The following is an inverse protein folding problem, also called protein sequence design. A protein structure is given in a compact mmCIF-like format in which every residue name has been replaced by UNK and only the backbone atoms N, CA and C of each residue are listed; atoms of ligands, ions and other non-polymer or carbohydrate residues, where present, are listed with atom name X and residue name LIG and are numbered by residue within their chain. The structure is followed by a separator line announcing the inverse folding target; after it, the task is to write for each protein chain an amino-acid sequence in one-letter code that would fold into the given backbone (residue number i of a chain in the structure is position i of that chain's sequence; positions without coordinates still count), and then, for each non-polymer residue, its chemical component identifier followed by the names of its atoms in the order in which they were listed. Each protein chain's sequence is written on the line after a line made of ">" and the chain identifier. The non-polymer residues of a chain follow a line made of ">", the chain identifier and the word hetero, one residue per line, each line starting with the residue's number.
data_IF_730525575951
#
_entry.id   IF_730525575951
#
_cell.length_a   1.000
_cell.length_b   1.000
_cell.length_c   1.000
_cell.angle_alpha   90.00
_cell.angle_beta   90.00
_cell.angle_gamma   90.00
#
_symmetry.space_group_name_H-M   'P 1'
#
loop_
_entity.id
_entity.type
_entity.pdbx_description
1 polymer ?
#
# COMPACT_ATOMS: atom_id res chain seq x y z
N UNK A 1 -0.65 -6.01 1.23
CA UNK A 1 -1.17 -4.74 0.70
C UNK A 1 -2.96 -4.56 1.22
N UNK A 2 -3.62 -5.46 1.00
CA UNK A 2 -4.96 -5.82 1.19
C UNK A 2 -5.03 -6.17 3.00
N UNK A 3 -3.75 -6.31 3.63
CA UNK A 3 -4.00 -6.55 5.13
C UNK A 3 -3.65 -5.10 5.80
N UNK A 4 -2.62 -4.33 5.19
CA UNK A 4 -2.75 -3.23 5.64
C UNK A 4 -3.95 -1.94 5.29
N UNK A 5 -4.49 -2.51 4.24
CA UNK A 5 -5.78 -1.69 3.71
C UNK A 5 -7.21 -1.67 4.64
N UNK A 6 -7.00 -3.12 5.28
CA UNK A 6 -7.69 -3.23 6.37
C UNK A 6 -7.84 -3.30 7.89
N UNK A 7 -6.21 -2.68 7.89
CA UNK A 7 -6.19 -2.57 9.49
C UNK A 7 -7.42 -1.85 10.26
N UNK A 8 -7.44 -2.58 11.07
CA UNK A 8 -8.65 -1.96 11.95
C UNK A 8 -7.90 -0.40 13.22
N UNK A 9 -6.42 -0.64 12.98
CA UNK A 9 -5.42 0.81 13.31
C UNK A 9 -5.89 1.89 12.55
N UNK A 10 -5.87 2.12 11.70
CA UNK A 10 -6.61 3.00 10.85
C UNK A 10 -8.29 3.90 11.55
N UNK A 11 -9.00 2.93 11.97
CA UNK A 11 -10.36 3.35 12.74
C UNK A 11 -10.14 3.63 14.17
N UNK A 12 -8.80 3.34 14.92
CA UNK A 12 -8.95 3.39 15.92
C UNK A 12 -8.37 4.94 16.25
N UNK A 13 -9.21 5.20 17.24
CA UNK A 13 -8.93 6.73 18.17
C UNK A 13 -7.42 6.29 18.94
N UNK A 14 -6.07 6.74 18.34
CA UNK A 14 -4.76 6.46 19.11
C UNK A 14 -4.84 8.37 20.17
N UNK A 15 -4.65 7.84 21.22
CA UNK A 15 -4.84 9.16 22.23
C UNK A 15 -3.75 8.40 23.62
N UNK A 16 -3.40 10.03 24.32
CA UNK A 16 -2.93 9.02 25.27
C UNK A 16 -3.58 8.47 26.00
N UNK A 17 -2.59 7.56 27.64
CA UNK A 17 -3.87 7.68 28.47
C UNK A 17 -4.57 8.65 29.45
N UNK A 18 -6.08 7.84 29.74
CA UNK A 18 -7.17 7.99 29.91
C UNK A 18 -7.49 8.54 31.53
N UNK A 19 -6.34 7.91 32.10
CA UNK A 19 -6.31 8.04 34.00
C UNK A 19 -5.58 8.75 34.28
N UNK A 20 -5.13 9.38 33.89
CA UNK A 20 -3.67 10.42 34.28
C UNK A 20 -4.11 12.16 34.45
N UNK A 21 -3.68 12.92 35.25
CA UNK A 21 -4.19 13.79 35.80
C UNK A 21 -4.43 14.96 34.55
N UNK A 22 -3.32 14.99 33.79
CA UNK A 22 -3.17 15.76 32.63
C UNK A 22 -4.48 15.42 31.54
N UNK A 23 -4.79 13.82 31.49
CA UNK A 23 -5.83 13.63 30.38
C UNK A 23 -7.09 14.55 30.42
N UNK A 24 -7.44 14.58 31.69
CA UNK A 24 -8.68 15.54 31.19
C UNK A 24 -8.57 17.09 31.04
N UNK A 25 -7.63 17.52 31.17
CA UNK A 25 -7.27 18.61 30.39
C UNK A 25 -7.43 18.92 28.55
N UNK A 26 -6.17 17.93 28.23
CA UNK A 26 -5.58 17.51 26.99
C UNK A 26 -7.21 17.15 25.98
N UNK A 27 -7.85 15.84 26.72
CA UNK A 27 -9.22 15.49 26.27
C UNK A 27 -10.28 16.77 26.13
N UNK A 28 -10.90 17.88 27.11
CA UNK A 28 -11.45 18.70 26.97
C UNK A 28 -11.20 19.83 25.74
N UNK A 29 -9.95 20.03 25.89
CA UNK A 29 -8.84 20.99 24.43
C UNK A 29 -9.15 20.29 22.91
N UNK A 30 -8.81 18.96 23.01
CA UNK A 30 -9.42 18.07 21.95
C UNK A 30 -7.82 18.21 21.42
N UNK A 31 -6.58 18.29 22.16
CA UNK A 31 -5.32 18.71 21.65
C UNK A 31 -4.37 17.46 21.64
N UNK A 32 -4.73 16.45 21.65
CA UNK A 32 -4.17 15.29 22.09
C UNK A 32 -2.30 15.20 21.24
N UNK A 33 -3.35 15.18 19.66
CA UNK A 33 -1.90 15.06 18.32
C UNK A 33 -1.29 16.41 18.47
N UNK A 34 -1.63 17.40 19.40
CA UNK A 34 -0.86 19.00 19.18
C UNK A 34 0.09 18.46 19.85
N UNK A 35 -0.39 18.08 21.24
CA UNK A 35 0.74 18.10 22.40
C UNK A 35 1.76 17.14 22.11
N UNK A 36 1.35 16.23 21.43
CA UNK A 36 1.88 15.10 20.63
C UNK A 36 3.18 15.73 19.48
N UNK A 37 2.99 16.77 18.64
CA UNK A 37 3.62 16.70 17.98
C UNK A 37 4.55 18.15 18.81
N UNK A 38 3.90 19.03 19.75
CA UNK A 38 4.72 20.14 20.60
C UNK A 38 5.94 19.70 21.01
N UNK A 39 5.63 18.43 21.63
CA UNK A 39 6.85 17.33 22.57
C UNK A 39 8.33 17.11 21.64
N UNK A 40 7.62 17.25 20.27
CA UNK A 40 9.04 17.10 19.43
C UNK A 40 9.94 18.15 19.40
N UNK A 41 9.42 19.28 20.17
CA UNK A 41 10.36 20.65 20.13
C UNK A 41 11.26 21.40 21.31
N UNK A 42 10.75 20.25 22.42
CA UNK A 42 11.17 19.93 23.33
C UNK A 42 12.49 19.96 23.94
N UNK A 43 13.51 20.11 24.22
CA UNK A 43 14.86 19.67 24.18
C UNK A 43 15.00 18.92 25.52
N UNK A 44 15.73 17.56 25.32
CA UNK A 44 16.12 17.47 26.56
C UNK A 44 16.92 18.13 27.38
N UNK A 45 16.13 17.50 28.51
CA UNK A 45 17.13 18.74 30.29
C UNK A 45 16.48 19.76 30.11
N UNK A 46 15.67 20.60 29.05
CA UNK A 46 15.40 21.81 29.21
C UNK A 46 14.06 21.95 30.01
N UNK A 47 14.03 22.72 30.27
CA UNK A 47 12.76 23.12 31.11
C UNK A 47 11.88 24.41 30.83
N UNK A 48 12.53 24.85 29.57
CA UNK A 48 12.17 26.65 28.49
C UNK A 48 11.04 25.40 27.91
N UNK A 49 9.84 25.83 27.99
CA UNK A 49 8.80 25.76 26.82
C UNK A 49 9.48 26.18 25.60
N UNK A 50 9.35 25.56 24.46
CA UNK A 50 9.27 26.32 23.44
C UNK A 50 8.68 27.23 22.61
N UNK A 51 7.38 27.49 23.07
CA UNK A 51 6.12 28.54 22.44
C UNK A 51 6.43 29.25 23.76
N UNK A 52 6.36 29.58 24.74
CA UNK A 52 6.32 30.83 25.60
C UNK A 52 7.76 31.17 25.96
N UNK A 53 8.68 30.79 25.90
CA UNK A 53 10.17 30.84 26.42
C UNK A 53 10.70 30.91 28.06
N UNK A 54 9.10 30.39 28.83
CA UNK A 54 9.00 30.55 30.00
C UNK A 54 9.71 28.91 30.42
N UNK A 55 10.12 29.07 31.71
CA UNK A 55 10.42 28.02 32.58
C UNK A 55 9.11 27.15 32.85
N UNK A 56 8.94 26.56 32.02
CA UNK A 56 7.35 25.64 32.40
C UNK A 56 7.01 24.29 32.25
N UNK A 57 8.68 23.34 32.00
CA UNK A 57 8.51 22.54 31.37
C UNK A 57 9.30 21.99 32.05
N UNK A 58 8.96 21.67 33.87
CA UNK A 58 9.85 20.91 34.75
C UNK A 58 9.56 19.34 34.80
N UNK A 59 10.12 18.84 35.72
CA UNK A 59 10.59 17.41 35.90
C UNK A 59 8.86 16.70 36.12
N UNK A 60 7.92 16.84 37.21
CA UNK A 60 6.57 16.75 37.07
C UNK A 60 5.74 17.10 35.76
N UNK A 61 5.60 18.31 35.21
CA UNK A 61 5.07 17.78 33.88
C UNK A 61 5.39 17.19 32.89
N UNK A 62 6.91 16.89 32.74
CA UNK A 62 7.41 15.82 32.01
C UNK A 62 7.22 14.53 32.19
N UNK A 63 6.93 14.05 32.98
CA UNK A 63 6.38 12.65 34.16
C UNK A 63 5.17 12.78 33.95
N UNK A 64 4.08 13.34 33.62
CA UNK A 64 3.14 14.12 32.99
C UNK A 64 2.64 13.50 32.07
N UNK A 65 3.17 14.07 30.77
CA UNK A 65 3.59 14.10 29.84
C UNK A 65 3.84 12.64 29.34
N UNK A 66 4.89 11.84 29.98
CA UNK A 66 5.17 10.74 29.44
C UNK A 66 4.42 9.63 29.93
N UNK A 67 3.74 9.89 31.19
CA UNK A 67 2.43 8.71 31.37
C UNK A 67 1.32 8.78 30.53
N UNK A 68 0.71 10.31 29.93
CA UNK A 68 0.27 10.24 29.69
C UNK A 68 0.02 9.58 27.88
N UNK A 69 1.31 9.58 27.13
CA UNK A 69 1.78 9.18 25.76
C UNK A 69 2.83 8.20 26.46
N UNK A 70 2.22 7.08 26.80
CA UNK A 70 2.79 5.76 27.46
C UNK A 70 3.32 5.24 26.35
N UNK A 71 3.82 3.15 27.11
CA UNK A 71 3.86 2.72 25.77
C UNK A 71 2.95 2.07 24.77
N UNK A 72 2.10 2.01 25.20
CA UNK A 72 0.83 1.66 24.20
C UNK A 72 0.20 2.50 23.25
N UNK A 73 0.45 4.17 23.55
CA UNK A 73 0.30 4.90 22.53
C UNK A 73 1.48 4.95 21.84
N UNK A 74 2.86 5.09 22.42
CA UNK A 74 3.97 5.30 21.11
C UNK A 74 3.86 3.76 20.31
N UNK A 75 3.53 2.32 20.63
CA UNK A 75 3.61 1.30 19.88
C UNK A 75 2.56 1.25 18.74
N UNK A 76 1.22 1.80 18.79
CA UNK A 76 -0.02 2.43 18.10
C UNK A 76 0.73 3.31 17.02
N UNK A 77 1.43 4.13 17.41
CA UNK A 77 2.19 5.14 16.81
C UNK A 77 3.35 4.66 15.39
N UNK A 78 3.93 4.22 16.37
CA UNK A 78 4.97 3.12 15.95
C UNK A 78 4.87 2.22 14.69
N UNK A 79 3.28 1.37 14.91
CA UNK A 79 2.66 0.30 14.10
C UNK A 79 2.07 1.25 12.56
N UNK A 80 1.34 2.38 13.17
CA UNK A 80 0.80 3.39 11.88
C UNK A 80 2.15 3.62 11.01
N UNK A 81 3.09 4.05 11.51
CA UNK A 81 4.14 4.55 10.76
C UNK A 81 5.22 3.39 9.70
N UNK A 82 4.85 2.40 10.37
CA UNK A 82 5.27 1.00 9.79
C UNK A 82 4.63 0.29 8.92
N UNK A 83 3.14 0.64 9.34
CA UNK A 83 2.21 0.28 8.00
C UNK A 83 2.57 0.86 7.03
N UNK A 84 2.24 2.26 7.05
CA UNK A 84 2.34 3.26 5.92
C UNK A 84 3.66 3.58 5.32
N UNK A 85 4.75 3.23 5.40
CA UNK A 85 6.49 3.05 5.06
C UNK A 85 6.19 1.63 4.11
N UNK A 86 5.76 0.17 4.60
CA UNK A 86 5.87 -0.85 4.20
C UNK A 86 4.68 -0.96 2.97
N UNK A 87 3.11 0.01 3.23
CA UNK A 87 2.56 0.08 2.18
C UNK A 87 3.33 1.09 1.15
N UNK A 88 4.03 1.94 0.85
CA UNK A 88 4.57 2.70 0.08
C UNK A 88 5.60 2.07 -0.46
N UNK A 89 6.41 1.26 0.11
CA UNK A 89 7.37 0.22 -0.66
C UNK A 89 6.56 -0.83 -1.22
N UNK A 90 5.84 -1.69 -0.62
CA UNK A 90 4.95 -2.84 -1.24
C UNK A 90 4.29 -2.25 -2.58
N UNK A 91 4.02 -1.23 -2.78
CA UNK A 91 3.05 -0.24 -3.98
C UNK A 91 3.92 0.08 -4.59
N UNK A 92 5.26 0.88 -4.91
CA UNK A 92 6.06 0.98 -5.42
C UNK A 92 6.75 0.03 -6.41
N UNK A 93 6.79 -1.32 -5.92
CA UNK A 93 7.53 -2.54 -6.45
C UNK A 93 6.41 -3.00 -6.72
N UNK A 94 5.27 -2.78 -7.15
CA UNK A 94 3.84 -3.72 -7.64
C UNK A 94 4.20 -2.97 -8.86
N UNK A 95 3.93 -1.39 -9.14
CA UNK A 95 3.77 -0.58 -9.65
C UNK A 95 4.85 -0.71 -10.85
N UNK A 96 6.44 -0.70 -10.43
CA UNK A 96 7.13 -0.95 -11.50
C UNK A 96 7.41 -2.38 -12.15
N UNK A 97 7.15 -3.33 -11.36
CA UNK A 97 6.95 -4.54 -12.33
C UNK A 97 5.77 -4.58 -13.08
N UNK A 98 4.73 -3.97 -12.89
CA UNK A 98 3.82 -3.93 -13.95
C UNK A 98 4.15 -3.06 -15.06
N UNK A 99 4.71 -1.47 -14.78
CA UNK A 99 5.79 -1.06 -15.90
C UNK A 99 6.66 -1.91 -17.17
N UNK A 100 7.49 -2.34 -15.72
CA UNK A 100 8.39 -3.25 -16.89
C UNK A 100 7.47 -4.45 -17.64
N UNK A 101 6.79 -4.78 -17.07
CA UNK A 101 6.15 -6.22 -17.69
C UNK A 101 5.41 -5.38 -19.33
N UNK A 102 4.94 -3.93 -18.75
CA UNK A 102 4.31 -2.98 -20.12
C UNK A 102 5.29 -2.95 -21.34
N UNK A 103 6.01 -2.53 -20.61
CA UNK A 103 7.18 -2.05 -21.72
C UNK A 103 7.44 -2.95 -22.37
N UNK A 104 8.05 -4.21 -21.86
CA UNK A 104 8.40 -5.58 -22.57
C UNK A 104 7.62 -5.70 -23.64
N UNK A 105 6.21 -5.69 -23.63
CA UNK A 105 5.07 -6.33 -23.85
C UNK A 105 4.75 -5.55 -25.04
N UNK A 106 5.04 -3.96 -24.66
CA UNK A 106 5.13 -2.98 -26.37
C UNK A 106 5.96 -3.97 -27.26
N UNK A 107 7.39 -3.90 -27.45
CA UNK A 107 8.56 -3.89 -27.98
C UNK A 107 8.33 -6.05 -28.53
N UNK A 108 7.33 -6.37 -28.17
CA UNK A 108 6.81 -7.40 -28.74
C UNK A 108 6.26 -7.18 -30.36
N UNK A 109 6.57 -8.49 -31.60
CA UNK A 109 5.68 -8.25 -32.49
C UNK A 109 4.63 -8.43 -32.68
N UNK A 110 4.16 -9.44 -31.67
CA UNK A 110 3.21 -9.90 -31.02
C UNK A 110 2.43 -9.75 -29.52
N UNK A 111 2.04 -9.15 -28.68
CA UNK A 111 1.34 -8.94 -27.32
C UNK A 111 -0.22 -9.68 -27.48
N UNK A 112 0.14 -10.27 -26.46
CA UNK A 112 -1.18 -11.32 -25.96
C UNK A 112 -1.92 -10.54 -24.60
N UNK A 113 -1.53 -9.72 -23.93
CA UNK A 113 -1.95 -8.67 -23.09
C UNK A 113 -2.43 -7.54 -24.07
N UNK A 114 -3.50 -6.97 -23.29
CA UNK A 114 -4.68 -5.51 -24.02
C UNK A 114 -3.52 -4.58 -23.47
N UNK A 115 -2.45 -4.32 -23.73
CA UNK A 115 -1.68 -2.85 -23.26
C UNK A 115 -2.42 -1.75 -22.56
N UNK A 116 -3.71 -1.44 -23.53
CA UNK A 116 -4.46 0.07 -23.50
C UNK A 116 -5.45 -0.39 -22.35
N UNK A 117 -5.60 -1.51 -21.77
CA UNK A 117 -7.02 -1.78 -21.12
C UNK A 117 -5.37 -2.03 -19.45
N UNK A 118 -4.94 -2.28 -19.74
CA UNK A 118 -3.58 -2.60 -18.34
C UNK A 118 -2.85 -1.22 -18.23
N UNK A 119 -2.70 -0.49 -18.77
CA UNK A 119 -2.19 0.79 -18.65
C UNK A 119 -3.19 1.71 -18.08
N UNK A 120 -4.85 1.50 -18.51
CA UNK A 120 -5.54 2.15 -17.86
C UNK A 120 -5.58 1.52 -15.99
N UNK A 121 -5.30 0.64 -15.81
CA UNK A 121 -5.84 -0.07 -14.78
C UNK A 121 -4.96 0.44 -13.79
N UNK A 122 -3.59 0.66 -14.52
CA UNK A 122 -2.23 0.65 -13.91
C UNK A 122 -2.37 2.43 -13.22
N UNK A 123 -3.29 3.12 -14.27
CA UNK A 123 -3.32 4.85 -13.72
C UNK A 123 -4.04 4.00 -12.63
N UNK A 124 -5.50 3.70 -12.62
CA UNK A 124 -6.59 3.83 -12.00
C UNK A 124 -5.87 3.11 -10.45
N UNK A 125 -4.75 2.34 -10.69
CA UNK A 125 -4.06 1.86 -9.03
C UNK A 125 -3.18 2.78 -8.44
N UNK A 126 -2.96 3.83 -9.59
CA UNK A 126 -1.64 4.68 -8.87
C UNK A 126 -3.00 5.75 -8.17
N UNK A 127 -3.92 6.06 -8.65
CA UNK A 127 -4.59 7.11 -8.01
C UNK A 127 -5.47 6.61 -6.97
N UNK A 128 -5.83 5.76 -6.78
CA UNK A 128 -5.78 4.61 -5.60
C UNK A 128 -5.01 4.49 -4.21
N UNK A 129 -3.38 4.64 -5.25
CA UNK A 129 -2.30 4.41 -3.96
C UNK A 129 -2.02 5.72 -3.36
N UNK A 130 -2.32 6.69 -4.59
CA UNK A 130 -2.24 8.32 -3.52
C UNK A 130 -3.30 8.32 -2.86
N UNK A 131 -4.58 8.26 -3.36
CA UNK A 131 -5.61 8.77 -2.64
C UNK A 131 -5.24 8.16 -0.68
N UNK A 132 -5.01 6.46 -0.44
CA UNK A 132 -4.58 5.90 0.80
C UNK A 132 -3.41 6.13 1.49
N UNK A 133 -2.15 6.88 0.29
CA UNK A 133 -0.77 7.18 1.45
C UNK A 133 -1.17 8.57 2.10
N UNK A 134 -2.16 9.15 1.28
CA UNK A 134 -2.64 10.78 1.74
C UNK A 134 -3.00 10.38 3.17
N UNK A 135 -4.34 9.78 2.92
CA UNK A 135 -5.48 9.17 3.96
C UNK A 135 -3.94 8.74 5.54
N UNK A 136 -3.57 7.89 4.77
CA UNK A 136 -2.21 7.08 5.99
C UNK A 136 -1.28 8.31 6.34
N UNK A 137 -1.02 9.18 6.04
CA UNK A 137 0.01 10.25 5.95
C UNK A 137 -0.75 11.13 7.37
N UNK A 138 -2.09 11.58 6.81
CA UNK A 138 -2.89 12.22 7.35
C UNK A 138 -3.19 11.12 9.07
N UNK A 139 -3.42 9.97 8.91
CA UNK A 139 -3.25 9.23 10.06
C UNK A 139 -1.98 9.50 11.05
N UNK A 140 -0.79 9.45 10.39
CA UNK A 140 0.51 9.35 11.01
C UNK A 140 0.94 10.96 12.06
N UNK A 141 0.77 11.85 11.03
CA UNK A 141 0.13 13.25 11.79
C UNK A 141 -0.92 13.09 12.77
N UNK A 142 -2.11 12.93 12.68
CA UNK A 142 -2.87 12.94 13.52
C UNK A 142 -3.45 11.80 14.38
N UNK A 143 -2.68 10.55 15.05
CA UNK A 143 -3.60 9.32 15.59
C UNK A 143 -4.46 9.26 16.14
N UNK A 144 -5.03 10.51 17.03
CA UNK A 144 -6.61 10.82 17.25
C UNK A 144 -7.32 10.52 15.96
N UNK A 145 -6.81 10.80 14.68
CA UNK A 145 -8.07 10.70 13.81
C UNK A 145 -8.57 9.54 13.15
N UNK A 146 -9.65 9.19 13.20
CA UNK A 146 -10.18 7.90 12.26
C UNK A 146 -10.27 8.02 10.92
N UNK A 147 -9.65 7.13 10.15
CA UNK A 147 -9.74 6.89 8.99
C UNK A 147 -10.32 5.85 8.19
N UNK A 148 -11.03 5.59 7.18
CA UNK A 148 -11.34 4.29 6.07
C UNK A 148 -10.55 4.45 4.88
N UNK A 149 -10.28 3.41 4.45
CA UNK A 149 -8.85 3.29 3.29
C UNK A 149 -9.75 2.86 2.59
N UNK A 150 -10.01 3.40 1.01
CA UNK A 150 -10.44 2.72 -0.17
C UNK A 150 -9.72 1.61 -0.18
N UNK A 151 -10.22 0.62 -0.78
CA UNK A 151 -9.12 -0.77 -1.67
C UNK A 151 -9.03 -0.46 -3.21
N UNK A 152 -7.57 -1.41 -3.19
CA UNK A 152 -6.89 -1.65 -3.85
C UNK A 152 -7.85 -2.64 -4.86
N UNK A 153 -8.33 -3.87 -4.00
CA UNK A 153 -8.32 -4.78 -4.42
C UNK A 153 -9.26 -5.65 -5.55
N UNK A 154 -9.87 -4.64 -6.12
CA UNK A 154 -10.66 -4.94 -7.51
C UNK A 154 -10.10 -4.47 -8.22
N UNK A 155 -9.01 -3.19 -8.33
CA UNK A 155 -8.43 -2.90 -9.57
C UNK A 155 -7.02 -4.01 -9.81
N UNK A 156 -6.55 -4.46 -8.81
CA UNK A 156 -5.64 -6.07 -8.50
C UNK A 156 -6.07 -7.14 -9.21
N UNK A 157 -7.58 -7.69 -8.65
CA UNK A 157 -7.94 -8.83 -9.52
C UNK A 157 -8.02 -8.22 -11.01
N UNK A 158 -8.58 -7.35 -11.16
CA UNK A 158 -8.94 -6.96 -12.81
C UNK A 158 -7.38 -6.97 -13.81
N UNK A 159 -6.29 -6.41 -13.21
CA UNK A 159 -4.84 -6.73 -13.51
C UNK A 159 -4.69 -7.85 -13.78
N UNK A 160 -4.87 -8.65 -12.68
CA UNK A 160 -4.85 -10.44 -12.62
C UNK A 160 -5.17 -11.26 -13.61
N UNK A 161 -6.68 -10.85 -13.61
CA UNK A 161 -7.38 -11.81 -14.40
C UNK A 161 -6.85 -10.83 -16.47
N UNK A 162 -6.69 -9.65 -16.92
CA UNK A 162 -5.97 -9.66 -17.86
C UNK A 162 -4.64 -10.02 -17.93
N UNK A 163 -3.60 -10.52 -16.85
CA UNK A 163 -2.82 -11.01 -16.83
C UNK A 163 -2.59 -12.86 -17.47
N UNK A 164 -3.72 -13.02 -16.93
CA UNK A 164 -4.11 -14.56 -16.46
C UNK A 164 -4.62 -14.89 -17.71
N UNK A 165 -5.48 -14.19 -18.59
CA UNK A 165 -6.14 -14.41 -20.06
C UNK A 165 -4.38 -14.26 -20.91
N UNK A 166 -3.77 -13.60 -20.98
CA UNK A 166 -2.70 -13.45 -21.55
C UNK A 166 -1.92 -14.36 -21.55
N UNK A 167 -1.87 -14.81 -20.44
CA UNK A 167 -0.80 -16.29 -20.22
C UNK A 167 -1.64 -17.34 -20.79
N UNK A 168 -2.47 -17.53 -20.65
CA UNK A 168 -3.48 -18.88 -21.44
C UNK A 168 -2.97 -18.98 -22.81
N UNK A 169 -3.35 -17.82 -23.04
CA UNK A 169 -2.88 -17.78 -24.83
C UNK A 169 -1.76 -17.40 -25.11
N UNK A 170 -0.38 -17.15 -24.68
CA UNK A 170 0.41 -17.81 -24.64
C UNK A 170 1.19 -18.94 -24.36
N UNK A 171 0.34 -19.83 -23.53
CA UNK A 171 0.30 -21.40 -23.51
C UNK A 171 -0.13 -21.96 -24.69
N UNK A 172 -1.25 -21.57 -25.37
CA UNK A 172 -1.93 -22.34 -26.39
C UNK A 172 -0.91 -22.11 -27.53
N UNK A 173 -0.74 -20.89 -27.51
CA UNK A 173 0.53 -20.56 -28.86
C UNK A 173 1.50 -21.37 -28.93
N UNK A 174 2.44 -21.73 -27.67
CA UNK A 174 3.91 -22.40 -27.09
C UNK A 174 3.30 -23.53 -27.55
N UNK A 175 2.16 -24.25 -27.43
CA UNK A 175 1.60 -25.53 -27.14
C UNK A 175 1.91 -25.76 -29.25
N UNK A 176 1.56 -24.71 -29.73
CA UNK A 176 1.16 -25.06 -31.33
C UNK A 176 2.14 -24.88 -32.00
N UNK A 177 3.53 -24.14 -31.63
CA UNK A 177 4.83 -24.25 -31.74
C UNK A 177 5.51 -25.01 -31.83
N UNK A 178 5.38 -25.68 -30.38
CA UNK A 178 6.10 -26.67 -30.39
C UNK A 178 5.52 -28.19 -30.86
N UNK A 179 4.54 -28.40 -31.61
CA UNK A 179 3.37 -29.51 -31.73
C UNK A 179 3.34 -29.02 -33.40
N UNK A 180 3.94 -27.84 -34.27
CA UNK A 180 3.92 -27.41 -35.25
C UNK A 180 4.58 -28.52 -36.23
N UNK A 181 5.85 -29.20 -36.37
CA UNK A 181 6.99 -29.49 -36.84
C UNK A 181 5.80 -31.43 -36.87
N UNK A 182 4.98 -32.33 -35.66
CA UNK A 182 4.49 -33.33 -35.64
C UNK A 182 3.11 -33.40 -36.47
N UNK A 183 2.38 -32.26 -36.05
CA UNK A 183 1.39 -31.82 -36.86
C UNK A 183 1.61 -31.51 -38.42
N UNK A 184 2.25 -30.98 -39.11
CA UNK A 184 2.53 -30.84 -40.30
C UNK A 184 3.42 -32.27 -40.75
N UNK A 185 4.07 -33.29 -39.77
CA UNK A 185 4.34 -34.31 -40.53
C UNK A 185 3.40 -35.26 -40.93
N UNK A 186 2.27 -35.37 -39.76
CA UNK A 186 1.11 -35.87 -39.54
C UNK A 186 0.31 -35.39 -41.00
N UNK A 187 -0.07 -34.07 -41.08
CA UNK A 187 -0.81 -33.83 -42.25
C UNK A 187 -0.30 -34.35 -43.50
N UNK A 188 0.96 -34.15 -43.77
CA UNK A 188 1.94 -35.05 -45.24
C UNK A 188 1.43 -36.29 -45.18
N UNK A 189 1.44 -37.08 -44.18
CA UNK A 189 0.93 -38.57 -44.11
C UNK A 189 -0.19 -38.66 -44.31
N UNK A 190 -0.85 -38.12 -44.19
CA UNK A 190 -2.32 -38.04 -44.12
C UNK A 190 -2.72 -37.72 -45.55
N UNK A 191 -2.15 -36.96 -46.21
CA UNK A 191 -2.16 -36.41 -47.69
C UNK A 191 -1.65 -37.70 -48.53
N UNK A 192 -0.58 -38.19 -48.19
CA UNK A 192 -0.06 -39.70 -48.84
C UNK A 192 -1.06 -40.17 -49.00
N UNK A 193 -1.65 -40.37 -47.51
CA UNK A 193 -2.71 -42.03 -47.72
C UNK A 193 -3.86 -41.74 -48.58
N UNK A 194 -4.73 -40.35 -48.98
CA UNK A 194 -5.45 -40.01 -49.78
C UNK A 194 -4.66 -40.03 -50.99
N UNK A 195 -3.93 -39.82 -51.58
CA UNK A 195 -3.27 -39.95 -53.16
C UNK A 195 -3.09 -41.42 -53.36
N UNK A 196 -2.89 -42.12 -52.59
CA UNK A 196 -2.16 -43.57 -52.63
C UNK A 196 -3.54 -45.21 -52.26
N UNK A 197 -5.02 -44.44 -51.85
CA UNK A 197 -5.50 -44.60 -51.86
C UNK A 197 -6.75 -44.80 -52.86
N UNK A 198 -6.66 -43.81 -54.21
CA UNK A 198 -7.40 -43.44 -55.60
C UNK A 198 -6.64 -44.24 -56.08
#
# INVERSE_FOLDING_TARGET
>A
LFAIEESELWRKVVVGKQDVDIAALIKKLGMSDWVSQGLQFVEDGSDVCPFCQHHTINGDFRNKLNNFFDEGYKKDVAEINNMQANYKASCNDIVYKLKVMVEGQKGMPKSFLDIIQIESLIKALNATISEIYGSMTQKAKEPSRQITLPSTKDIIEKINALIKSANDEIVKHNNLVNNFNSERDNLIKSIWRFFVKS
#
